data_IF_841856015011
#
_entry.id   IF_841856015011
#
_cell.length_a   1.000
_cell.length_b   1.000
_cell.length_c   1.000
_cell.angle_alpha   90.00
_cell.angle_beta   90.00
_cell.angle_gamma   90.00
#
_symmetry.space_group_name_H-M   'P 1'
#
loop_
_entity.id
_entity.type
_entity.pdbx_description
1 polymer ?
#
# COMPACT_ATOMS: atom_id res chain seq x y z
N UNK A 1 5.39 21.73 -4.52
CA UNK A 1 4.91 20.90 -5.36
C UNK A 1 3.79 20.02 -5.94
N UNK A 2 3.22 20.68 -6.44
CA UNK A 2 1.88 19.68 -6.91
C UNK A 2 2.08 18.47 -7.09
N UNK A 3 1.82 17.63 -6.25
CA UNK A 3 2.03 16.29 -6.24
C UNK A 3 0.98 15.12 -6.81
N UNK A 4 -0.62 15.76 -6.96
CA UNK A 4 -1.69 15.25 -6.87
C UNK A 4 -1.91 15.25 -8.42
N UNK A 5 -2.86 14.66 -9.32
CA UNK A 5 -3.30 15.11 -10.51
C UNK A 5 -4.26 14.07 -10.62
N UNK A 6 -5.68 14.34 -11.10
CA UNK A 6 -6.71 13.98 -11.04
C UNK A 6 -7.18 13.78 -12.82
N UNK A 7 -7.25 12.17 -12.72
CA UNK A 7 -7.67 12.03 -14.14
C UNK A 7 -9.11 11.55 -14.39
N UNK A 8 -10.35 11.89 -15.11
CA UNK A 8 -11.37 11.39 -15.13
C UNK A 8 -11.24 10.69 -16.69
N UNK A 9 -12.06 9.44 -16.74
CA UNK A 9 -12.84 8.33 -17.90
C UNK A 9 -14.05 8.30 -18.03
N UNK A 10 -14.28 9.15 -18.72
CA UNK A 10 -15.84 9.48 -19.18
C UNK A 10 -16.22 8.05 -19.61
N UNK A 11 -15.38 7.08 -20.45
CA UNK A 11 -16.49 5.76 -20.69
C UNK A 11 -16.72 5.13 -19.56
N UNK A 12 -15.32 4.75 -18.68
CA UNK A 12 -16.41 4.21 -17.51
C UNK A 12 -16.58 4.82 -16.42
N UNK A 13 -17.03 6.53 -16.58
CA UNK A 13 -17.11 7.32 -14.83
C UNK A 13 -16.24 7.31 -14.10
N UNK A 14 -15.06 6.93 -13.97
CA UNK A 14 -14.19 6.79 -12.97
C UNK A 14 -12.82 7.98 -12.99
N UNK A 15 -13.10 8.38 -11.95
CA UNK A 15 -12.04 9.34 -11.31
C UNK A 15 -10.74 8.59 -10.56
N UNK A 16 -9.60 8.64 -11.34
CA UNK A 16 -8.52 8.48 -10.89
C UNK A 16 -7.51 9.55 -9.98
N UNK A 17 -7.05 9.53 -8.58
CA UNK A 17 -6.35 10.20 -7.89
C UNK A 17 -5.00 9.97 -7.95
N UNK A 18 -3.90 10.01 -8.88
CA UNK A 18 -2.87 10.11 -8.96
C UNK A 18 -1.89 11.27 -8.08
N UNK A 19 -1.24 10.70 -7.13
CA UNK A 19 -0.50 10.82 -5.84
C UNK A 19 1.01 10.40 -5.99
N UNK A 20 1.69 11.59 -6.90
CA UNK A 20 3.29 11.45 -6.34
C UNK A 20 3.69 11.48 -5.29
N UNK A 21 4.44 9.64 -4.88
CA UNK A 21 5.17 10.39 -3.76
C UNK A 21 6.96 10.08 -4.07
N UNK A 22 7.62 10.76 -2.71
CA UNK A 22 8.86 10.84 -2.47
C UNK A 22 9.44 9.57 -1.95
N UNK A 23 10.18 8.69 -2.51
CA UNK A 23 10.62 7.40 -1.31
C UNK A 23 11.28 7.93 -0.29
N UNK A 24 11.03 7.83 1.03
CA UNK A 24 11.20 8.09 2.28
C UNK A 24 10.69 9.66 2.93
N UNK A 25 9.78 10.06 2.35
CA UNK A 25 9.64 11.35 2.48
C UNK A 25 8.23 11.16 3.65
N UNK A 26 8.64 11.31 5.17
CA UNK A 26 7.03 11.57 6.02
C UNK A 26 6.14 12.15 5.41
N UNK A 27 6.33 13.31 4.73
CA UNK A 27 5.38 14.04 4.16
C UNK A 27 4.23 13.52 3.13
N UNK A 28 5.52 12.72 2.11
CA UNK A 28 4.55 12.07 1.52
C UNK A 28 3.48 11.04 1.84
N UNK A 29 4.21 10.12 3.38
CA UNK A 29 3.07 9.19 3.71
C UNK A 29 1.57 10.33 4.56
N UNK A 30 1.85 10.92 5.04
CA UNK A 30 1.27 11.78 5.64
C UNK A 30 0.29 12.70 4.63
N UNK A 31 0.77 12.86 3.61
CA UNK A 31 -0.11 13.00 2.30
C UNK A 31 -1.20 12.07 1.82
N UNK A 32 -0.38 11.11 1.84
CA UNK A 32 -1.16 9.57 1.18
C UNK A 32 -2.58 9.44 2.34
N UNK A 33 -1.95 9.31 3.45
CA UNK A 33 -3.40 9.15 4.76
C UNK A 33 -4.07 10.26 4.54
N UNK A 34 -3.45 11.34 4.75
CA UNK A 34 -4.67 12.57 4.20
C UNK A 34 -6.02 12.29 3.02
N UNK A 35 -5.37 12.15 2.12
CA UNK A 35 -5.93 12.30 0.84
C UNK A 35 -6.93 10.45 0.69
N UNK A 36 -6.48 10.26 1.44
CA UNK A 36 -7.18 8.26 1.41
C UNK A 36 -8.37 8.74 2.11
N UNK A 37 -7.88 9.18 3.32
CA UNK A 37 -9.15 9.49 4.42
C UNK A 37 -10.08 10.26 3.83
N UNK A 38 -10.16 11.81 3.43
CA UNK A 38 -10.81 12.73 2.81
C UNK A 38 -11.57 12.38 1.55
N UNK A 39 -10.99 11.13 0.49
CA UNK A 39 -11.85 11.02 -0.57
C UNK A 39 -11.98 9.86 -0.46
N UNK A 40 -11.92 8.83 0.61
CA UNK A 40 -12.51 7.45 1.05
C UNK A 40 -12.94 7.07 -0.91
N UNK A 41 -11.75 6.60 -1.66
CA UNK A 41 -11.72 6.09 -2.98
C UNK A 41 -12.39 4.27 -2.81
N UNK A 42 -12.53 3.95 -4.01
CA UNK A 42 -13.18 2.58 -4.07
C UNK A 42 -11.79 1.47 -4.11
N UNK A 43 -11.00 1.96 -4.49
CA UNK A 43 -9.35 1.19 -4.58
C UNK A 43 -8.73 1.97 -4.44
N UNK A 44 -7.70 1.31 -3.78
CA UNK A 44 -6.31 1.98 -3.27
C UNK A 44 -5.41 1.00 -4.29
N UNK A 45 -4.91 2.07 -5.58
CA UNK A 45 -3.45 0.96 -6.05
C UNK A 45 -2.02 1.49 -5.91
N UNK A 46 -0.83 0.48 -5.79
CA UNK A 46 -0.33 1.06 -5.05
C UNK A 46 0.81 0.53 -6.34
N UNK A 47 1.46 1.45 -6.67
CA UNK A 47 2.69 1.31 -7.91
C UNK A 47 4.10 0.98 -6.80
N UNK A 48 4.82 -0.84 -7.59
CA UNK A 48 5.83 -1.07 -7.12
C UNK A 48 7.07 -1.50 -7.88
N UNK A 49 8.42 -1.38 -7.76
CA UNK A 49 9.36 -0.99 -9.01
C UNK A 49 9.13 -3.33 -8.62
N UNK A 50 8.97 -4.02 -9.36
CA UNK A 50 10.16 -4.87 -9.79
C UNK A 50 10.61 -5.37 -8.65
N UNK A 51 11.75 -4.71 -7.95
CA UNK A 51 12.57 -5.42 -6.66
C UNK A 51 11.57 -5.64 -5.28
N UNK A 52 10.73 -4.96 -5.72
CA UNK A 52 9.41 -4.39 -4.26
C UNK A 52 8.50 -5.74 -4.01
N UNK A 53 8.10 -5.58 -5.41
CA UNK A 53 7.38 -6.37 -6.06
C UNK A 53 7.02 -8.37 -5.63
N UNK A 54 8.56 -8.57 -6.15
CA UNK A 54 9.53 -9.93 -6.28
C UNK A 54 9.17 -9.62 -4.21
N UNK A 55 9.78 -8.90 -3.78
CA UNK A 55 9.84 -9.30 -2.40
C UNK A 55 8.55 -9.50 -1.48
N UNK A 56 7.68 -8.68 -1.86
CA UNK A 56 5.87 -9.13 -1.67
C UNK A 56 5.31 -10.31 -2.52
N UNK A 57 5.37 -11.16 -3.34
CA UNK A 57 5.49 -11.89 -4.44
C UNK A 57 6.08 -13.27 -3.54
N UNK A 58 7.08 -13.15 -3.33
CA UNK A 58 8.31 -14.08 -1.72
C UNK A 58 7.65 -14.17 -1.09
N UNK A 59 7.13 -13.41 0.05
CA UNK A 59 6.37 -13.32 0.91
C UNK A 59 5.54 -14.32 1.07
N UNK A 60 4.68 -14.10 -0.10
CA UNK A 60 3.30 -14.78 -0.51
C UNK A 60 3.07 -15.57 -1.02
N UNK A 61 4.44 -16.38 -1.30
CA UNK A 61 4.55 -17.76 -2.14
C UNK A 61 4.14 -18.50 -1.01
N UNK A 62 3.13 -19.46 -1.05
CA UNK A 62 2.84 -20.62 0.02
C UNK A 62 4.02 -21.13 0.61
N UNK A 63 4.07 -20.98 1.69
CA UNK A 63 5.26 -21.96 2.69
C UNK A 63 4.48 -23.23 2.33
N UNK A 64 5.18 -24.10 1.60
CA UNK A 64 4.42 -26.06 1.41
C UNK A 64 3.83 -26.07 3.01
N UNK A 65 2.88 -25.92 3.26
CA UNK A 65 1.94 -25.79 4.58
C UNK A 65 2.16 -27.33 4.59
N UNK A 66 2.72 -27.80 5.86
CA UNK A 66 2.21 -29.18 6.39
C UNK A 66 1.45 -28.72 7.56
N UNK A 67 0.14 -29.35 6.46
CA UNK A 67 -1.24 -30.00 7.11
C UNK A 67 -1.56 -29.43 8.50
N UNK A 68 -3.04 -28.36 7.88
CA UNK A 68 -3.78 -28.30 8.87
C UNK A 68 -3.81 -26.40 9.34
N UNK A 69 -5.63 -26.45 9.24
CA UNK A 69 -6.14 -25.17 9.12
C UNK A 69 -6.03 -24.02 9.02
N UNK A 70 -6.97 -23.61 7.87
CA UNK A 70 -6.69 -22.51 7.13
C UNK A 70 -6.40 -21.21 7.72
N UNK A 71 -5.20 -20.70 6.55
CA UNK A 71 -4.58 -19.27 6.87
C UNK A 71 -5.80 -18.44 6.63
N UNK A 72 -6.27 -17.51 7.43
CA UNK A 72 -6.71 -16.38 6.95
C UNK A 72 -5.87 -15.03 6.15
N UNK A 73 -6.47 -14.64 5.46
CA UNK A 73 -5.29 -14.34 4.45
C UNK A 73 -4.79 -12.62 5.33
N UNK A 74 -6.07 -12.01 6.45
CA UNK A 74 -5.24 -11.11 7.30
C UNK A 74 -4.12 -11.34 7.98
N UNK A 75 -4.13 -12.69 8.33
CA UNK A 75 -2.69 -13.20 9.09
C UNK A 75 -1.17 -12.66 8.24
N UNK A 76 -1.29 -12.71 6.93
CA UNK A 76 -0.36 -12.63 5.77
C UNK A 76 0.26 -11.35 5.38
N UNK A 77 -0.91 -9.97 5.86
CA UNK A 77 -0.45 -8.79 5.62
C UNK A 77 -0.31 -8.58 7.20
N UNK A 78 -0.66 -8.88 8.16
CA UNK A 78 -0.08 -8.68 9.51
C UNK A 78 1.46 -9.38 9.81
N UNK A 79 1.78 -10.34 9.37
CA UNK A 79 3.41 -10.51 9.19
C UNK A 79 4.28 -10.06 8.25
N UNK A 80 3.79 -9.57 7.17
CA UNK A 80 4.19 -8.18 6.21
C UNK A 80 4.36 -7.30 6.92
N UNK A 81 3.42 -6.61 7.39
CA UNK A 81 3.94 -4.92 8.43
C UNK A 81 4.01 -5.50 9.21
N UNK A 82 4.36 -6.44 10.35
CA UNK A 82 5.24 -6.88 11.47
C UNK A 82 6.75 -6.47 10.93
N UNK A 83 7.35 -7.38 9.83
CA UNK A 83 8.52 -7.87 9.43
C UNK A 83 9.29 -6.44 8.79
N UNK A 84 8.07 -5.67 7.76
CA UNK A 84 8.45 -4.13 7.14
C UNK A 84 8.96 -3.63 8.91
N UNK A 85 7.98 -2.92 9.62
CA UNK A 85 7.87 -2.47 11.01
C UNK A 85 9.38 -2.66 11.50
N UNK A 86 9.73 -4.18 11.65
CA UNK A 86 10.72 -4.26 12.80
C UNK A 86 12.03 -3.72 12.49
N UNK A 87 12.32 -3.46 10.78
CA UNK A 87 13.68 -3.22 10.41
C UNK A 87 13.52 -1.59 10.33
N UNK A 88 13.01 -0.65 10.63
CA UNK A 88 12.24 0.87 10.02
C UNK A 88 12.37 1.90 11.07
N UNK A 89 13.53 2.52 11.70
CA UNK A 89 12.70 3.47 12.37
C UNK A 89 12.11 5.27 12.12
N UNK A 90 12.74 4.94 10.71
CA UNK A 90 12.06 5.94 9.21
C UNK A 90 12.62 5.45 8.13
N UNK A 91 11.76 4.71 7.01
CA UNK A 91 12.38 3.73 6.29
C UNK A 91 12.04 4.04 4.45
N UNK A 92 12.44 3.58 3.52
CA UNK A 92 11.98 3.23 2.41
C UNK A 92 10.56 3.03 2.37
N UNK A 93 9.74 3.09 1.92
CA UNK A 93 8.54 2.64 2.00
C UNK A 93 7.20 2.78 2.67
N UNK A 94 7.22 3.58 3.30
CA UNK A 94 6.46 4.01 4.26
C UNK A 94 5.32 4.85 3.91
N UNK A 95 5.07 5.55 2.45
CA UNK A 95 4.62 5.75 2.25
C UNK A 95 3.68 5.29 1.25
N UNK A 96 4.05 3.65 0.82
CA UNK A 96 2.98 2.89 0.49
C UNK A 96 2.63 1.91 1.71
N UNK A 97 3.11 1.50 2.34
CA UNK A 97 2.49 1.19 4.19
C UNK A 97 1.14 1.88 4.43
N UNK A 98 1.21 3.41 4.27
CA UNK A 98 0.54 4.06 4.97
C UNK A 98 -0.68 3.97 3.99
N UNK A 99 -0.50 4.03 2.34
CA UNK A 99 -2.02 3.67 1.77
C UNK A 99 -2.35 2.37 1.98
N UNK A 100 -1.47 1.25 2.04
CA UNK A 100 -2.50 -0.05 2.96
C UNK A 100 -3.26 0.78 4.08
N UNK A 101 -2.42 1.22 5.12
CA UNK A 101 -3.40 1.12 6.62
C UNK A 101 -4.14 2.13 6.20
N UNK A 102 -4.20 3.24 5.63
CA UNK A 102 -5.09 4.21 5.37
C UNK A 102 -6.47 3.39 4.95
N UNK A 103 -5.88 2.85 3.48
CA UNK A 103 -6.79 1.82 2.65
C UNK A 103 -8.40 0.82 3.58
N UNK A 104 -7.42 0.64 4.37
CA UNK A 104 -8.25 -0.33 6.03
C UNK A 104 -9.00 0.18 6.56
N UNK A 105 -9.26 1.78 6.36
CA UNK A 105 -9.98 2.11 7.75
C UNK A 105 -11.24 3.24 6.53
N UNK A 106 -11.15 3.19 5.55
CA UNK A 106 -12.10 3.46 4.60
C UNK A 106 -13.15 2.48 4.14
#
# INVERSE_FOLDING_TARGET
>A
MDTVRRVFLDESQMEITLIGTMHVSQDSASAVQKIILEEQPDTVCIELDESRMRAVATENAPRKRRNGAGLHFERVLGAFQKKIGDKMNTAPGSDFLQAIESAQMV
#
